data_IF_404061781000
#
_entry.id   IF_404061781000
#
_cell.length_a   1.000
_cell.length_b   1.000
_cell.length_c   1.000
_cell.angle_alpha   90.00
_cell.angle_beta   90.00
_cell.angle_gamma   90.00
#
_symmetry.space_group_name_H-M   'P 1'
#
loop_
_entity.id
_entity.type
_entity.pdbx_description
1 polymer ?
#
# COMPACT_ATOMS: atom_id res chain seq x y z
N UNK A 1 -15.24 -8.87 2.73
CA UNK A 1 -14.40 -9.62 2.88
C UNK A 1 -13.12 -9.60 2.21
N UNK A 2 -11.98 -9.26 2.98
CA UNK A 2 -10.85 -9.26 1.72
C UNK A 2 -10.46 -10.24 0.81
N UNK A 3 -10.33 -9.32 -0.28
CA UNK A 3 -9.88 -10.78 -1.22
C UNK A 3 -8.10 -10.81 -1.70
N UNK A 4 -7.97 -12.20 -1.51
CA UNK A 4 -6.17 -12.50 -1.77
C UNK A 4 -6.22 -11.89 -3.20
N UNK A 5 -5.08 -11.37 -3.65
CA UNK A 5 -5.00 -11.23 -4.71
C UNK A 5 -3.48 -12.05 -5.57
N UNK A 6 -3.58 -13.18 -5.88
CA UNK A 6 -2.39 -14.01 -6.37
C UNK A 6 -1.19 -13.83 -7.33
N UNK A 7 -0.31 -13.32 -6.58
CA UNK A 7 0.61 -12.99 -8.05
C UNK A 7 1.35 -13.65 -8.00
N UNK A 8 1.35 -14.52 -9.14
CA UNK A 8 2.18 -15.48 -9.56
C UNK A 8 3.34 -15.09 -9.92
N UNK A 9 3.44 -14.03 -10.69
CA UNK A 9 4.45 -13.15 -11.31
C UNK A 9 4.91 -11.93 -10.55
N UNK A 10 5.78 -11.48 -9.59
CA UNK A 10 6.13 -9.93 -9.81
C UNK A 10 7.35 -9.51 -9.52
N UNK A 11 7.49 -8.43 -9.90
CA UNK A 11 8.85 -7.70 -9.55
C UNK A 11 9.87 -7.51 -8.33
N UNK A 12 10.64 -7.82 -7.97
CA UNK A 12 11.64 -7.87 -6.96
C UNK A 12 11.89 -6.44 -6.87
N UNK A 13 12.14 -5.69 -5.60
CA UNK A 13 12.01 -4.20 -5.16
C UNK A 13 13.74 -4.91 -5.01
N UNK A 14 14.37 -3.55 -4.80
CA UNK A 14 15.66 -3.64 -4.00
C UNK A 14 15.78 -3.36 -2.76
N UNK A 15 14.43 -3.11 -2.30
CA UNK A 15 14.37 -3.32 -0.76
C UNK A 15 14.40 -4.42 0.06
N UNK A 16 15.42 -4.84 0.76
CA UNK A 16 15.50 -6.18 1.65
C UNK A 16 15.91 -6.02 3.01
N UNK A 17 15.04 -6.93 3.50
CA UNK A 17 15.58 -7.37 5.29
C UNK A 17 16.56 -8.12 5.54
N UNK A 18 17.80 -7.47 5.60
CA UNK A 18 18.71 -8.33 5.33
C UNK A 18 18.58 -9.70 6.55
N UNK A 19 18.02 -9.59 7.46
CA UNK A 19 18.08 -10.23 8.95
C UNK A 19 17.41 -12.23 8.19
N UNK A 20 16.03 -11.45 7.23
CA UNK A 20 15.63 -12.38 6.87
C UNK A 20 15.63 -13.33 5.29
N UNK A 21 16.78 -12.45 4.97
CA UNK A 21 16.49 -12.28 3.30
C UNK A 21 15.69 -11.49 2.30
N UNK A 22 14.21 -11.44 3.01
CA UNK A 22 13.23 -11.33 2.54
C UNK A 22 13.42 -9.73 1.49
N UNK A 23 13.21 -10.21 0.31
CA UNK A 23 12.85 -9.07 -0.95
C UNK A 23 11.60 -8.94 -0.91
N UNK A 24 11.26 -7.08 -0.66
CA UNK A 24 9.77 -7.09 -0.93
C UNK A 24 9.58 -6.86 -2.71
N UNK A 25 8.54 -6.75 -3.20
CA UNK A 25 7.69 -6.46 -4.52
C UNK A 25 7.76 -5.23 -4.52
N UNK A 26 7.96 -4.90 -5.70
CA UNK A 26 7.99 -3.52 -6.27
C UNK A 26 6.21 -3.03 -5.85
N UNK A 27 6.73 -1.09 -5.75
CA UNK A 27 5.53 -0.46 -6.29
C UNK A 27 5.19 -0.26 -6.78
N UNK A 28 3.59 -0.41 -7.57
CA UNK A 28 3.40 0.85 -8.75
C UNK A 28 2.42 1.27 -7.89
N UNK A 29 2.64 3.10 -8.35
CA UNK A 29 1.90 3.84 -8.33
C UNK A 29 0.74 3.88 -9.68
N UNK A 30 -0.73 3.90 -9.59
CA UNK A 30 -1.52 3.82 -10.61
C UNK A 30 -2.46 5.49 -10.00
N UNK A 31 -2.21 5.68 -11.13
CA UNK A 31 -2.82 7.40 -11.51
C UNK A 31 -4.08 7.50 -12.77
N UNK A 32 -5.36 7.77 -12.30
CA UNK A 32 -6.27 8.17 -13.62
C UNK A 32 -7.65 8.86 -12.79
N UNK A 33 -8.13 8.71 -12.79
CA UNK A 33 -9.43 9.24 -12.88
C UNK A 33 -10.74 8.95 -12.01
N UNK A 34 -11.89 9.18 -11.17
CA UNK A 34 -12.66 8.52 -11.20
C UNK A 34 -14.00 8.62 -12.28
N UNK A 35 -14.51 7.28 -12.32
CA UNK A 35 -15.27 7.08 -13.20
C UNK A 35 -16.72 7.97 -12.76
N UNK A 36 -17.59 8.50 -13.53
CA UNK A 36 -18.59 9.44 -13.69
C UNK A 36 -19.64 9.05 -14.37
N UNK A 37 -21.07 9.06 -14.39
CA UNK A 37 -22.31 8.68 -15.16
C UNK A 37 -22.47 9.87 -16.10
N UNK A 38 -22.58 9.57 -17.15
CA UNK A 38 -23.50 10.74 -18.39
C UNK A 38 -24.30 11.05 -17.64
N UNK A 39 -24.67 12.64 -17.70
CA UNK A 39 -25.90 13.48 -17.28
C UNK A 39 -27.34 13.14 -17.62
N UNK A 40 -27.55 12.33 -16.94
CA UNK A 40 -28.99 12.16 -16.97
C UNK A 40 -29.13 10.26 -17.31
N UNK A 41 -28.00 10.20 -16.97
CA UNK A 41 -28.01 8.16 -17.01
C UNK A 41 -28.24 7.75 -15.93
N UNK A 42 -28.75 6.28 -15.45
CA UNK A 42 -28.96 5.34 -15.01
C UNK A 42 -27.81 5.64 -13.68
N UNK A 43 -27.40 5.67 -12.49
CA UNK A 43 -26.63 5.54 -12.08
C UNK A 43 -26.09 4.45 -11.58
N UNK A 44 -26.39 3.49 -11.94
CA UNK A 44 -26.47 1.92 -11.91
C UNK A 44 -25.99 1.37 -13.22
N UNK A 45 -25.50 2.26 -14.09
CA UNK A 45 -25.69 1.77 -15.83
C UNK A 45 -24.12 1.53 -16.27
N UNK A 46 -23.10 0.52 -15.92
CA UNK A 46 -21.75 0.67 -16.63
C UNK A 46 -21.38 0.93 -18.03
N UNK A 47 -22.81 0.94 -18.61
CA UNK A 47 -22.28 1.33 -19.99
C UNK A 47 -22.62 2.64 -20.28
N UNK A 48 -22.99 3.50 -19.41
CA UNK A 48 -22.82 5.04 -19.24
C UNK A 48 -22.01 5.62 -18.15
N UNK A 49 -20.89 4.45 -17.94
CA UNK A 49 -19.50 5.36 -17.26
C UNK A 49 -18.72 6.19 -18.36
N UNK A 50 -18.37 7.19 -17.77
CA UNK A 50 -17.95 8.50 -18.77
C UNK A 50 -16.28 8.59 -17.17
N UNK A 51 -14.99 8.62 -18.31
CA UNK A 51 -13.96 9.16 -17.17
C UNK A 51 -14.55 10.49 -16.53
N UNK A 52 -14.79 10.66 -14.98
CA UNK A 52 -14.75 11.96 -14.36
C UNK A 52 -13.41 12.96 -14.05
N UNK A 53 -13.55 13.97 -13.14
CA UNK A 53 -12.78 14.85 -13.40
C UNK A 53 -11.93 15.03 -11.87
N UNK A 54 -12.05 14.08 -11.16
CA UNK A 54 -11.63 14.02 -9.97
C UNK A 54 -10.45 12.94 -9.72
N UNK A 55 -9.12 13.33 -9.67
CA UNK A 55 -7.74 12.54 -9.57
C UNK A 55 -7.58 11.39 -8.62
N UNK A 56 -6.93 10.23 -8.84
CA UNK A 56 -7.24 8.69 -7.87
C UNK A 56 -6.00 8.70 -7.99
N UNK A 57 -5.04 7.90 -6.71
CA UNK A 57 -3.94 8.27 -6.81
C UNK A 57 -3.97 6.50 -6.25
N UNK A 58 -3.40 5.46 -6.71
CA UNK A 58 -3.79 4.12 -5.67
C UNK A 58 -2.43 3.75 -5.92
N UNK A 59 -1.79 2.42 -5.20
CA UNK A 59 -0.98 1.58 -5.07
C UNK A 59 -0.86 -0.02 -5.06
N UNK A 60 -0.39 -0.21 -5.70
CA UNK A 60 -0.83 -1.92 -5.61
C UNK A 60 1.24 -2.48 -6.51
N UNK A 61 1.10 -3.70 -6.20
CA UNK A 61 2.01 -4.72 -6.17
C UNK A 61 2.41 -5.31 -7.66
N UNK A 62 0.97 -4.77 -8.57
CA UNK A 62 0.75 -5.36 -9.91
C UNK A 62 -0.08 -4.49 -11.14
N UNK A 63 1.05 -4.34 -12.20
CA UNK A 63 0.94 -3.28 -13.47
C UNK A 63 -0.51 -4.64 -14.37
N UNK A 64 -0.61 -6.05 -14.31
CA UNK A 64 -1.26 -6.90 -15.21
C UNK A 64 -2.94 -7.00 -14.80
N UNK A 65 -3.09 -6.05 -13.01
CA UNK A 65 -4.32 -6.45 -12.88
C UNK A 65 -5.32 -5.76 -13.43
N UNK A 66 -6.58 -6.58 -14.19
CA UNK A 66 -7.83 -5.97 -14.64
C UNK A 66 -8.69 -5.79 -14.25
N UNK A 67 -7.78 -4.72 -13.38
CA UNK A 67 -9.00 -3.49 -12.50
C UNK A 67 -9.29 -2.42 -13.28
N UNK A 68 -10.94 -1.84 -13.73
CA UNK A 68 -11.55 -1.20 -13.93
C UNK A 68 -12.06 0.13 -13.17
N UNK A 69 -11.23 -0.04 -11.74
CA UNK A 69 -11.50 0.80 -10.87
C UNK A 69 -11.62 2.38 -11.11
N UNK A 70 -10.34 2.54 -12.05
CA UNK A 70 -9.76 3.60 -12.03
C UNK A 70 -10.04 3.75 -13.72
N UNK A 71 -10.50 4.93 -14.40
CA UNK A 71 -10.45 5.19 -15.65
C UNK A 71 -8.66 5.77 -16.26
N UNK A 72 -8.98 6.06 -17.80
CA UNK A 72 -7.73 6.01 -18.19
C UNK A 72 -6.29 5.12 -16.82
N UNK A 73 -6.08 4.48 -16.81
CA UNK A 73 -4.74 4.35 -15.48
C UNK A 73 -3.62 4.46 -16.18
N UNK A 74 -2.62 5.38 -15.44
CA UNK A 74 -1.25 5.49 -15.85
C UNK A 74 -0.12 4.92 -14.70
N UNK A 75 0.83 4.07 -14.82
CA UNK A 75 1.70 3.15 -13.97
C UNK A 75 2.61 4.06 -14.21
N UNK A 76 3.04 4.09 -12.56
CA UNK A 76 4.83 4.32 -12.07
C UNK A 76 5.54 3.57 -11.25
N UNK A 77 6.19 2.72 -11.73
CA UNK A 77 7.54 1.92 -10.87
C UNK A 77 7.62 2.84 -9.57
N UNK A 78 7.60 2.73 -8.46
CA UNK A 78 8.12 3.67 -7.26
C UNK A 78 8.95 3.19 -6.25
N UNK A 79 10.22 3.96 -6.06
CA UNK A 79 10.84 3.43 -5.38
C UNK A 79 10.88 4.38 -3.83
N UNK A 80 10.60 5.45 -4.03
CA UNK A 80 10.04 6.87 -3.07
C UNK A 80 8.85 7.65 -3.65
N UNK A 81 8.03 8.14 -2.61
CA UNK A 81 7.10 9.29 -2.61
C UNK A 81 7.49 10.35 -3.54
N UNK A 82 6.43 11.20 -4.04
CA UNK A 82 6.69 11.89 -4.93
C UNK A 82 6.19 12.76 -4.10
N UNK A 83 6.25 14.26 -3.88
CA UNK A 83 5.62 15.70 -3.27
C UNK A 83 4.36 15.94 -3.60
N UNK A 84 4.46 16.25 -5.26
CA UNK A 84 3.17 16.27 -6.05
C UNK A 84 2.78 15.37 -6.31
N UNK A 85 2.52 14.12 -5.72
CA UNK A 85 1.23 13.26 -6.55
C UNK A 85 1.09 12.85 -5.15
N UNK A 86 1.94 11.95 -3.97
CA UNK A 86 1.45 11.30 -3.03
C UNK A 86 1.31 12.40 -2.09
N UNK A 87 0.34 12.18 -1.32
CA UNK A 87 -0.34 12.15 0.12
C UNK A 87 -0.65 11.23 1.37
N UNK A 88 0.46 11.78 1.99
CA UNK A 88 0.85 10.38 3.22
C UNK A 88 1.57 9.72 3.08
N UNK A 89 1.23 8.39 4.17
CA UNK A 89 2.34 7.47 3.89
C UNK A 89 1.67 5.59 3.20
N UNK A 90 2.29 5.43 2.45
CA UNK A 90 2.39 3.72 1.79
C UNK A 90 3.00 3.36 2.60
N UNK A 91 2.20 2.09 2.68
CA UNK A 91 2.82 1.15 4.08
C UNK A 91 2.62 -0.37 3.18
N UNK A 92 3.93 -0.92 3.28
CA UNK A 92 3.61 -2.19 2.59
C UNK A 92 4.47 -2.86 3.63
N UNK A 93 3.71 -4.11 3.90
CA UNK A 93 4.06 -5.31 5.18
C UNK A 93 3.80 -6.35 4.76
N UNK A 94 5.02 -7.12 4.92
CA UNK A 94 4.66 -8.75 4.68
C UNK A 94 4.51 -9.33 6.38
N UNK A 95 3.36 -10.16 5.91
CA UNK A 95 2.95 -11.45 7.13
C UNK A 95 3.75 -12.79 6.85
N UNK A 96 3.19 -13.22 7.58
CA UNK A 96 3.92 -14.80 7.67
C UNK A 96 3.05 -15.80 7.60
N UNK A 97 1.59 -15.31 7.96
CA UNK A 97 0.49 -16.21 7.62
C UNK A 97 -0.74 -15.54 7.22
N UNK A 98 -1.50 -15.95 6.45
CA UNK A 98 -3.20 -15.41 6.52
C UNK A 98 -3.52 -14.98 8.00
N UNK A 99 -3.53 -15.64 9.13
CA UNK A 99 -3.87 -15.22 10.23
C UNK A 99 -3.21 -13.53 10.43
N UNK A 100 -1.53 -13.05 10.70
CA UNK A 100 -1.53 -12.07 10.52
C UNK A 100 -2.14 -11.48 9.90
N UNK A 101 -2.48 -11.41 8.33
CA UNK A 101 -3.01 -10.89 7.55
C UNK A 101 -4.68 -10.36 7.72
N UNK A 102 -5.17 -11.39 8.59
CA UNK A 102 -6.67 -11.30 8.93
C UNK A 102 -6.54 -10.29 10.20
N UNK A 103 -5.76 -10.89 11.47
CA UNK A 103 -5.31 -9.50 12.53
C UNK A 103 -5.39 -7.98 12.28
N UNK A 104 -4.23 -7.89 11.60
CA UNK A 104 -3.69 -6.10 10.68
C UNK A 104 -4.50 -5.73 10.26
N UNK A 105 -5.51 -6.51 9.34
CA UNK A 105 -6.75 -5.91 8.64
C UNK A 105 -7.71 -5.64 9.59
N UNK A 106 -8.35 -6.32 10.37
CA UNK A 106 -9.32 -5.98 11.26
C UNK A 106 -8.60 -4.78 12.40
N UNK A 107 -7.88 -4.78 12.93
CA UNK A 107 -6.61 -3.36 12.93
C UNK A 107 -7.01 -2.26 12.60
N UNK A 108 -6.64 -2.64 11.11
CA UNK A 108 -6.51 -1.52 10.44
C UNK A 108 -8.50 -0.60 10.05
N UNK A 109 -9.60 -1.57 10.24
CA UNK A 109 -10.53 -0.97 9.65
C UNK A 109 -11.17 -0.31 11.19
N UNK A 110 -10.49 -1.02 12.56
CA UNK A 110 -11.33 -0.54 13.54
C UNK A 110 -10.80 0.76 13.81
N UNK A 111 -9.55 1.10 13.36
CA UNK A 111 -8.81 2.38 13.46
C UNK A 111 -8.98 3.49 12.70
N UNK A 112 -9.12 3.46 10.82
CA UNK A 112 -9.86 3.77 10.11
C UNK A 112 -10.48 3.22 9.23
N UNK A 113 -11.21 4.28 8.26
CA UNK A 113 -12.03 3.94 6.93
C UNK A 113 -11.17 3.51 5.79
N UNK A 114 -10.93 2.21 5.22
CA UNK A 114 -10.64 2.19 4.06
C UNK A 114 -10.82 2.04 3.06
N UNK A 115 -10.66 2.49 2.39
CA UNK A 115 -10.99 2.77 0.42
C UNK A 115 -10.31 1.59 0.00
N UNK A 116 -11.22 0.73 -0.54
CA UNK A 116 -11.34 -0.67 -1.52
C UNK A 116 -10.69 -1.78 -0.62
N UNK A 117 -11.21 -2.26 0.85
CA UNK A 117 -10.67 -3.27 1.41
C UNK A 117 -9.98 -4.76 0.81
N UNK A 118 -11.02 -4.91 -0.49
CA UNK A 118 -10.59 -5.74 -1.24
C UNK A 118 -8.87 -5.74 -2.07
N UNK A 119 -8.99 -4.93 -2.16
CA UNK A 119 -7.68 -4.28 -3.12
C UNK A 119 -5.73 -4.41 -2.46
N UNK A 120 -6.08 -4.81 -1.13
CA UNK A 120 -4.53 -4.81 -0.61
C UNK A 120 -3.84 -5.95 0.20
N UNK A 121 -4.53 -6.73 0.03
CA UNK A 121 -3.88 -7.97 0.01
C UNK A 121 -3.34 -8.82 -0.86
N UNK A 122 -1.75 -9.10 -1.41
CA UNK A 122 -1.06 -9.81 -2.24
C UNK A 122 -0.84 -10.61 -1.91
N UNK A 123 -0.62 -12.11 -2.35
CA UNK A 123 0.36 -13.51 -2.17
C UNK A 123 1.19 -13.52 -3.31
N UNK A 124 2.33 -13.81 -2.79
CA UNK A 124 3.31 -14.11 -3.28
C UNK A 124 4.50 -15.34 -3.16
N UNK A 125 5.28 -15.66 -4.30
CA UNK A 125 6.09 -16.72 -3.83
C UNK A 125 6.86 -16.34 -2.38
N UNK A 126 7.06 -15.06 -2.41
CA UNK A 126 7.81 -14.62 -0.56
C UNK A 126 7.66 -14.65 0.07
N UNK A 127 5.48 -14.55 -0.27
CA UNK A 127 5.20 -14.52 1.43
C UNK A 127 3.73 -13.78 1.24
N UNK A 128 2.94 -13.04 1.92
CA UNK A 128 1.80 -12.27 1.90
C UNK A 128 2.18 -11.04 2.45
N UNK A 129 1.77 -10.19 1.53
CA UNK A 129 1.83 -8.51 1.42
C UNK A 129 0.48 -8.05 1.92
N UNK A 130 0.61 -6.83 2.71
CA UNK A 130 -0.54 -5.71 2.85
C UNK A 130 -0.08 -4.66 1.85
N UNK A 131 -0.43 -3.71 1.24
CA UNK A 131 -0.59 -2.32 0.72
C UNK A 131 -1.66 -1.30 1.38
N UNK A 132 -1.09 -0.41 2.23
CA UNK A 132 -2.41 0.43 2.76
C UNK A 132 -1.72 2.04 2.52
N UNK A 133 -2.36 2.84 2.54
CA UNK A 133 -2.41 4.31 2.70
C UNK A 133 -2.73 4.34 4.02
N UNK A 134 -2.27 5.68 4.62
CA UNK A 134 -2.68 6.29 6.00
C UNK A 134 -2.31 7.75 5.98
N UNK A 135 -2.86 8.79 6.50
CA UNK A 135 -2.92 9.82 6.49
C UNK A 135 -1.14 9.61 7.38
N UNK A 136 -0.49 10.95 7.35
CA UNK A 136 0.79 11.15 8.25
C UNK A 136 0.59 12.21 9.47
N UNK A 137 0.37 11.30 10.51
CA UNK A 137 0.67 11.74 11.95
C UNK A 137 0.95 13.48 11.74
N UNK A 138 0.13 14.18 12.88
CA UNK A 138 0.28 15.54 12.91
C UNK A 138 2.51 15.95 13.10
N UNK A 139 2.72 17.19 12.35
CA UNK A 139 4.04 17.15 12.40
C UNK A 139 5.31 16.45 12.02
N UNK A 140 4.93 15.49 11.52
CA UNK A 140 5.64 14.34 10.74
C UNK A 140 6.09 14.49 9.38
N UNK A 141 6.97 14.05 9.07
CA UNK A 141 7.20 14.16 7.35
C UNK A 141 6.38 13.27 6.64
N UNK A 142 5.70 14.06 5.49
CA UNK A 142 5.21 13.45 4.41
C UNK A 142 5.67 13.34 2.84
N UNK A 143 5.15 13.18 1.77
CA UNK A 143 4.85 11.64 1.85
C UNK A 143 6.09 11.07 2.06
N UNK A 144 5.63 9.49 2.94
CA UNK A 144 6.75 8.54 3.09
C UNK A 144 6.35 7.22 2.48
N UNK A 145 7.37 6.50 2.11
CA UNK A 145 6.94 4.95 2.10
C UNK A 145 7.33 4.56 3.02
N UNK A 146 7.06 3.08 3.33
CA UNK A 146 7.55 2.25 4.61
C UNK A 146 7.65 0.46 3.82
N UNK A 147 8.42 -0.17 3.80
CA UNK A 147 8.64 -0.98 4.17
C UNK A 147 8.71 -2.53 5.59
N UNK A 148 7.88 -2.93 6.06
CA UNK A 148 7.70 -3.50 6.85
C UNK A 148 7.35 -5.08 7.08
N UNK A 149 8.55 -5.98 7.89
CA UNK A 149 7.67 -6.83 8.18
C UNK A 149 8.33 -7.45 9.72
N UNK A 150 8.55 -8.66 10.16
CA UNK A 150 8.69 -9.25 11.39
C UNK A 150 10.13 -10.16 11.37
N UNK A 151 10.87 -9.34 11.99
CA UNK A 151 12.34 -10.64 12.07
C UNK A 151 12.49 -11.01 13.69
N UNK A 152 13.74 -12.35 13.47
CA UNK A 152 13.65 -12.85 15.02
C UNK A 152 14.10 -11.91 16.20
N UNK A 153 13.85 -11.73 17.65
CA UNK A 153 14.15 -11.07 18.21
C UNK A 153 15.73 -11.72 18.64
N UNK A 154 16.58 -11.27 19.52
CA UNK A 154 17.79 -11.87 19.75
C UNK A 154 17.67 -12.63 21.08
N UNK A 155 16.46 -12.28 21.82
CA UNK A 155 15.94 -13.06 22.61
C UNK A 155 15.06 -14.18 22.75
N UNK A 156 13.83 -13.42 22.94
CA UNK A 156 12.48 -14.01 22.38
C UNK A 156 11.77 -13.21 21.87
N UNK A 157 10.81 -13.75 21.31
CA UNK A 157 9.72 -13.60 20.00
C UNK A 157 10.45 -12.87 18.83
N UNK A 158 9.67 -11.66 18.25
CA UNK A 158 9.51 -11.31 17.13
C UNK A 158 10.19 -9.52 17.20
N UNK A 159 10.76 -8.82 16.13
CA UNK A 159 10.67 -7.67 16.59
C UNK A 159 10.22 -6.85 15.19
N UNK A 160 9.88 -5.31 15.08
CA UNK A 160 9.56 -5.16 13.45
C UNK A 160 11.09 -4.23 13.04
N UNK A 161 10.82 -4.90 11.78
CA UNK A 161 12.00 -4.22 11.14
C UNK A 161 11.35 -3.40 10.14
N UNK A 162 11.64 -1.81 9.83
CA UNK A 162 10.98 -1.04 9.24
C UNK A 162 11.59 -0.44 8.85
N UNK A 163 11.84 -0.02 7.24
CA UNK A 163 12.75 0.48 6.05
C UNK A 163 12.01 1.77 5.34
N UNK A 164 12.26 2.99 6.15
CA UNK A 164 11.41 4.67 5.54
C UNK A 164 11.75 5.41 4.76
N UNK A 165 11.51 6.08 3.64
CA UNK A 165 11.87 6.77 2.15
C UNK A 165 10.68 8.09 2.39
N UNK A 166 11.35 9.34 2.31
CA UNK A 166 10.91 10.04 1.78
C UNK A 166 10.98 10.82 0.66
N UNK A 167 10.48 12.15 0.11
CA UNK A 167 10.20 12.46 -1.07
C UNK A 167 11.31 12.64 -1.74
N UNK A 168 12.11 12.98 -1.13
CA UNK A 168 13.98 13.38 -1.16
C UNK A 168 14.37 12.30 -1.71
N UNK A 169 14.17 10.79 -1.53
CA UNK A 169 14.66 9.29 -0.70
C UNK A 169 15.74 9.16 -0.51
N UNK A 170 15.50 10.34 0.76
CA UNK A 170 16.76 10.18 2.23
C UNK A 170 15.54 8.65 2.94
N UNK A 171 16.50 8.24 4.02
CA UNK A 171 15.89 7.55 4.80
C UNK A 171 15.20 8.12 6.41
N UNK A 172 14.19 7.50 7.26
CA UNK A 172 13.79 8.14 8.19
C UNK A 172 13.97 6.98 8.93
N UNK A 173 13.80 7.00 10.35
CA UNK A 173 14.30 6.10 11.34
C UNK A 173 11.85 5.94 11.48
N UNK A 174 12.45 4.50 12.28
CA UNK A 174 10.76 4.28 12.14
C UNK A 174 9.50 4.70 12.84
N UNK A 175 10.27 5.26 14.11
CA UNK A 175 9.48 6.01 15.15
C UNK A 175 8.50 7.37 14.43
N UNK A 176 9.29 7.49 12.86
CA UNK A 176 8.40 8.42 12.52
C UNK A 176 7.04 7.91 12.28
N UNK A 177 6.63 7.00 12.13
CA UNK A 177 5.60 6.00 11.59
C UNK A 177 4.77 6.01 13.14
N UNK A 178 5.25 6.28 14.25
CA UNK A 178 4.70 6.50 15.70
C UNK A 178 4.03 7.09 16.62
N UNK A 179 2.73 7.11 17.22
CA UNK A 179 2.44 8.26 18.03
C UNK A 179 3.68 8.38 19.06
N UNK A 180 3.99 9.59 19.30
CA UNK A 180 4.85 9.91 20.74
C UNK A 180 3.87 9.44 22.10
N UNK A 181 3.01 8.89 21.78
CA UNK A 181 1.55 8.51 23.07
C UNK A 181 2.01 7.65 23.80
N UNK A 182 3.25 6.83 23.33
CA UNK A 182 3.56 5.14 23.50
C UNK A 182 4.37 4.77 24.18
N UNK A 183 4.95 5.17 25.65
CA UNK A 183 5.92 4.83 26.24
C UNK A 183 5.14 4.08 27.70
#
# INVERSE_FOLDING_TARGET
>A
MTQIIDLKQYRRSLIRCEATGLAFPKIYRRRGVVWDHKPGADPNSLDDLIPGNIPVVEYTLSIDESDHSIANPEWDEIAHPSAGLDSGWIILRHHKSRDEVKGYINGLYDMQTVWRPDRMVYQTEAGLFTITQRDPLPGRPAPLIAWATTVPHPRFGEDDWVKVLGADGAEHAAEVLHSDDGA
#
